data_IF_462257400524
#
_entry.id   IF_462257400524
#
_cell.length_a   1.000
_cell.length_b   1.000
_cell.length_c   1.000
_cell.angle_alpha   90.00
_cell.angle_beta   90.00
_cell.angle_gamma   90.00
#
_symmetry.space_group_name_H-M   'P 1'
#
loop_
_entity.id
_entity.type
_entity.pdbx_description
1 polymer ?
#
# COMPACT_ATOMS: atom_id res chain seq x y z
N UNK A 1 5.66 -1.89 -7.44
CA UNK A 1 4.85 -2.92 -7.09
C UNK A 1 3.53 -1.49 -6.70
N UNK A 2 2.27 -1.60 -7.49
CA UNK A 2 1.17 -0.81 -6.85
C UNK A 2 0.11 -1.11 -6.09
N UNK A 3 -0.08 -0.96 -4.78
CA UNK A 3 -0.75 -1.69 -4.01
C UNK A 3 -2.32 -1.16 -4.05
N UNK A 4 -2.67 0.00 -4.81
CA UNK A 4 -3.89 0.01 -5.20
C UNK A 4 -4.76 -0.55 -5.82
N UNK A 5 -3.75 -0.62 -7.44
CA UNK A 5 -4.08 -1.21 -8.36
C UNK A 5 -4.25 -2.98 -7.97
N UNK A 6 -3.38 -3.37 -7.24
CA UNK A 6 -3.50 -4.88 -6.66
C UNK A 6 -4.31 -5.08 -5.77
N UNK A 7 -4.97 -4.22 -5.44
CA UNK A 7 -6.47 -4.09 -4.53
C UNK A 7 -7.92 -3.95 -5.28
N UNK A 8 -7.67 -3.44 -6.45
CA UNK A 8 -8.87 -3.15 -7.67
C UNK A 8 -8.50 -4.33 -8.01
N UNK A 9 -7.67 -4.92 -8.97
CA UNK A 9 -7.50 -6.52 -9.24
C UNK A 9 -8.15 -7.49 -9.12
N UNK A 10 -7.99 -7.46 -7.64
CA UNK A 10 -8.49 -8.47 -6.35
C UNK A 10 -9.64 -8.51 -5.88
N UNK A 11 -10.18 -7.52 -6.34
CA UNK A 11 -12.01 -6.70 -6.29
C UNK A 11 -11.99 -6.59 -4.74
N UNK A 12 -11.04 -5.89 -3.67
CA UNK A 12 -11.25 -5.77 -2.42
C UNK A 12 -10.36 -7.13 -1.91
N UNK A 13 -10.05 -7.84 -2.38
CA UNK A 13 -9.45 -9.27 -1.53
C UNK A 13 -8.57 -8.86 -0.90
N UNK A 14 -7.24 -8.45 -1.75
CA UNK A 14 -5.77 -7.87 -1.13
C UNK A 14 -5.49 -6.92 0.09
N UNK A 15 -6.78 -6.78 1.09
CA UNK A 15 -6.57 -6.11 1.99
C UNK A 15 -6.89 -6.22 3.29
N UNK A 16 -5.62 -5.54 4.12
CA UNK A 16 -5.19 -5.98 5.82
C UNK A 16 -4.05 -6.70 5.67
N UNK A 17 -4.16 -6.79 7.00
CA UNK A 17 -2.93 -7.29 7.71
C UNK A 17 -2.32 -8.86 7.01
N UNK A 18 -2.62 -9.85 6.90
CA UNK A 18 -2.41 -11.49 6.25
C UNK A 18 -2.44 -11.11 5.20
N UNK A 19 -3.33 -10.03 4.39
CA UNK A 19 -2.73 -10.14 2.28
C UNK A 19 -1.18 -8.93 2.65
N UNK A 20 -1.40 -8.30 3.12
CA UNK A 20 0.22 -7.20 3.27
C UNK A 20 0.77 -8.03 3.43
N UNK A 21 1.05 -8.83 4.52
CA UNK A 21 1.76 -9.57 4.93
C UNK A 21 2.50 -11.09 3.65
N UNK A 22 1.31 -11.76 3.37
CA UNK A 22 1.57 -12.47 1.69
C UNK A 22 2.45 -12.02 0.51
N UNK A 23 1.16 -10.56 0.54
CA UNK A 23 1.92 -9.64 -0.33
C UNK A 23 3.68 -9.63 -0.27
N UNK A 24 3.76 -8.95 0.47
CA UNK A 24 5.25 -8.92 0.71
C UNK A 24 6.38 -9.75 1.54
N UNK A 25 6.05 -11.08 1.33
CA UNK A 25 6.06 -12.46 1.70
C UNK A 25 7.35 -12.94 0.22
N UNK A 26 6.02 -12.57 -1.04
CA UNK A 26 6.06 -12.97 -2.29
C UNK A 26 6.94 -11.96 -2.58
N UNK A 27 7.28 -10.82 -2.56
CA UNK A 27 8.17 -9.92 -2.82
C UNK A 27 9.57 -10.17 -2.42
N UNK A 28 9.94 -10.50 -1.23
CA UNK A 28 11.04 -11.37 -0.88
C UNK A 28 11.25 -12.81 -1.10
N UNK A 29 10.63 -13.52 -1.55
CA UNK A 29 10.89 -14.72 -1.97
C UNK A 29 11.04 -14.90 -3.47
N UNK A 30 10.75 -13.29 -4.49
CA UNK A 30 11.06 -13.47 -5.66
C UNK A 30 12.19 -12.77 -5.83
N UNK A 31 12.48 -11.15 -5.20
CA UNK A 31 13.49 -10.83 -5.04
C UNK A 31 14.74 -10.73 -4.33
N UNK A 32 14.47 -11.57 -3.17
CA UNK A 32 15.83 -11.87 -2.07
C UNK A 32 15.27 -11.28 -1.71
N UNK A 33 16.04 -11.13 -0.20
CA UNK A 33 15.89 -10.07 1.12
C UNK A 33 16.35 -8.74 0.95
N UNK A 34 17.39 -8.65 0.13
CA UNK A 34 17.86 -7.26 0.46
C UNK A 34 17.23 -6.36 -0.62
N UNK A 35 16.29 -6.72 -2.23
CA UNK A 35 15.70 -6.05 -2.64
C UNK A 35 14.63 -5.70 -2.72
N UNK A 36 14.07 -6.97 -1.52
CA UNK A 36 12.86 -6.93 -1.11
C UNK A 36 12.74 -5.29 0.03
N UNK A 37 13.87 -5.27 0.70
CA UNK A 37 13.84 -4.40 1.50
C UNK A 37 13.96 -2.91 1.26
N UNK A 38 14.14 -2.88 0.18
CA UNK A 38 14.34 -1.24 -0.51
C UNK A 38 13.42 -1.25 -2.17
N UNK A 39 12.03 -1.79 -2.03
CA UNK A 39 11.60 -1.81 -3.68
C UNK A 39 10.83 -0.49 -3.86
N UNK A 40 10.60 -0.33 -5.31
CA UNK A 40 10.01 0.95 -5.43
C UNK A 40 8.35 0.61 -5.45
N UNK A 41 7.57 1.79 -4.97
CA UNK A 41 5.90 1.35 -5.07
C UNK A 41 5.18 3.03 -5.13
N UNK A 42 3.73 2.25 -5.32
CA UNK A 42 2.83 3.15 -5.88
C UNK A 42 1.86 2.98 -4.66
N UNK A 43 0.98 3.80 -3.79
CA UNK A 43 -0.05 3.52 -3.11
C UNK A 43 -1.41 5.20 -3.27
N UNK A 44 -2.19 4.90 -3.43
CA UNK A 44 -3.48 5.65 -3.11
C UNK A 44 -4.50 5.02 -2.74
N UNK A 45 -6.03 5.19 -2.11
CA UNK A 45 -6.85 4.47 -2.03
C UNK A 45 -7.31 4.23 -3.47
N UNK A 46 -8.20 3.38 -4.42
CA UNK A 46 -9.08 3.65 -5.65
C UNK A 46 -9.88 2.92 -6.01
N UNK A 47 -10.85 3.95 -6.57
CA UNK A 47 -12.12 3.18 -6.82
C UNK A 47 -11.85 1.88 -8.26
N UNK A 48 -12.63 1.29 -8.39
CA UNK A 48 -12.63 0.43 -9.53
C UNK A 48 -13.78 -0.10 -9.79
N UNK A 49 -14.03 -0.82 -10.78
CA UNK A 49 -15.07 -1.08 -12.00
C UNK A 49 -15.81 -2.46 -11.65
N UNK A 50 -16.86 -2.99 -11.49
CA UNK A 50 -17.21 -4.41 -11.15
C UNK A 50 -16.06 -5.27 -11.47
N UNK A 51 -15.25 -5.14 -12.43
CA UNK A 51 -14.46 -6.55 -13.20
C UNK A 51 -12.89 -5.83 -12.94
N UNK A 52 -12.81 -5.13 -11.79
CA UNK A 52 -11.44 -4.63 -11.03
C UNK A 52 -10.56 -3.87 -11.87
N UNK A 53 -11.24 -3.20 -13.34
CA UNK A 53 -10.26 -2.19 -13.66
C UNK A 53 -10.35 -0.99 -12.60
N UNK A 54 -9.42 -0.16 -12.72
CA UNK A 54 -8.60 1.35 -12.38
C UNK A 54 -10.04 1.86 -12.77
N UNK A 55 -11.12 2.80 -11.63
CA UNK A 55 -12.33 4.03 -11.68
C UNK A 55 -11.02 5.12 -11.83
N UNK A 56 -10.42 5.48 -10.50
CA UNK A 56 -9.77 6.57 -10.48
C UNK A 56 -9.22 6.44 -8.84
N UNK A 57 -8.36 7.29 -8.40
CA UNK A 57 -7.44 7.07 -7.50
C UNK A 57 -8.33 7.76 -6.62
N UNK A 58 -8.00 8.05 -5.06
CA UNK A 58 -9.01 8.64 -3.98
C UNK A 58 -7.94 9.12 -3.08
N UNK A 59 -8.44 9.98 -2.39
CA UNK A 59 -7.68 10.25 -1.12
C UNK A 59 -7.94 9.73 0.30
N UNK A 60 -7.64 9.79 0.66
CA UNK A 60 -7.28 8.90 2.29
C UNK A 60 -8.94 9.30 3.57
N UNK A 61 -8.95 10.36 3.13
CA UNK A 61 -10.17 10.59 3.62
C UNK A 61 -11.55 10.40 3.21
N UNK A 62 -11.37 9.54 2.36
CA UNK A 62 -12.37 8.63 1.81
C UNK A 62 -13.14 7.64 2.32
N UNK A 63 -14.47 7.36 2.90
CA UNK A 63 -14.82 6.27 3.47
C UNK A 63 -14.49 4.83 2.45
N UNK A 64 -15.35 5.31 1.29
CA UNK A 64 -15.25 4.40 -0.16
C UNK A 64 -14.40 3.59 -0.28
N UNK A 65 -14.19 2.29 -0.39
CA UNK A 65 -12.82 1.68 -1.16
C UNK A 65 -11.73 1.86 -0.11
N UNK A 66 -10.55 0.92 -0.54
CA UNK A 66 -9.87 0.57 -0.37
C UNK A 66 -8.33 0.54 -1.24
N UNK A 67 -7.09 0.59 -0.44
CA UNK A 67 -6.45 -0.40 0.82
C UNK A 67 -6.36 0.95 1.69
N UNK A 68 -6.41 -0.01 2.99
CA UNK A 68 -6.04 0.46 4.48
C UNK A 68 -4.51 0.74 3.98
N UNK A 69 -4.03 2.19 3.84
CA UNK A 69 -2.67 1.84 4.75
C UNK A 69 -1.69 1.48 5.71
N UNK A 70 -2.87 1.24 6.36
CA UNK A 70 -1.97 1.14 8.17
C UNK A 70 -1.35 -0.42 8.04
N UNK A 71 -2.36 -1.22 7.65
CA UNK A 71 -1.64 -2.77 7.51
C UNK A 71 -0.63 -3.25 6.57
N UNK A 72 -0.57 -1.66 5.59
CA UNK A 72 0.88 -1.94 4.83
C UNK A 72 1.91 -1.38 5.43
N UNK A 73 2.10 -0.13 6.09
CA UNK A 73 2.84 0.75 6.78
C UNK A 73 3.34 0.03 8.25
N UNK A 74 2.78 -0.96 8.81
CA UNK A 74 2.84 -1.57 9.93
C UNK A 74 3.62 -2.79 9.46
N UNK A 75 3.18 -3.79 8.39
CA UNK A 75 4.15 -4.85 7.81
C UNK A 75 5.16 -4.78 7.70
N UNK A 76 6.05 -2.91 6.80
CA UNK A 76 7.00 -2.58 6.50
C UNK A 76 8.24 -2.19 7.60
N UNK A 77 7.02 -1.30 8.64
CA UNK A 77 7.97 -1.36 9.34
C UNK A 77 8.44 -2.88 10.16
N UNK A 78 7.36 -3.68 10.65
CA UNK A 78 7.94 -4.87 11.08
C UNK A 78 9.19 -5.63 10.62
N UNK A 79 9.55 -5.48 9.05
CA UNK A 79 10.34 -6.27 8.76
C UNK A 79 11.72 -5.39 8.46
N UNK A 80 11.56 -4.02 9.16
CA UNK A 80 12.78 -3.09 9.13
C UNK A 80 12.96 -2.84 7.85
N UNK A 81 11.95 -2.70 6.90
CA UNK A 81 12.36 -2.48 5.63
C UNK A 81 12.15 -0.85 5.44
N UNK A 82 12.85 -0.16 4.18
CA UNK A 82 12.77 0.74 3.84
C UNK A 82 12.73 1.71 2.42
N UNK A 83 11.04 0.49 2.07
CA UNK A 83 10.91 1.14 0.55
C UNK A 83 10.52 2.87 0.09
N UNK A 84 10.68 2.93 -1.19
CA UNK A 84 9.63 3.71 -1.24
C UNK A 84 8.52 3.56 -1.91
N UNK A 85 7.67 4.59 -1.36
CA UNK A 85 6.47 4.98 -1.79
C UNK A 85 5.96 6.16 -2.18
N UNK A 86 5.44 5.85 -3.69
CA UNK A 86 5.02 7.44 -3.86
C UNK A 86 3.44 7.17 -3.85
N UNK A 87 3.09 8.27 -3.59
CA UNK A 87 1.77 8.49 -3.07
C UNK A 87 0.81 9.54 -4.27
N UNK A 88 -0.65 8.65 -4.64
CA UNK A 88 -1.31 8.89 -6.20
C UNK A 88 -2.23 9.54 -5.96
N UNK A 89 -2.47 9.70 -4.12
CA UNK A 89 -4.12 9.62 -4.05
C UNK A 89 -4.76 11.45 -4.57
N UNK A 90 -5.56 11.82 -4.78
CA UNK A 90 -6.33 12.76 -6.33
C UNK A 90 -6.14 13.97 -5.16
N UNK A 91 -5.18 14.59 -5.66
CA UNK A 91 -4.84 15.97 -4.95
C UNK A 91 -4.27 16.30 -3.67
N UNK A 92 -4.25 15.17 -2.83
CA UNK A 92 -3.26 15.07 -1.60
C UNK A 92 -2.44 14.32 -1.45
N UNK A 93 -1.15 14.28 -2.17
CA UNK A 93 -0.36 13.58 -2.89
C UNK A 93 0.86 13.60 -0.91
N UNK A 94 0.70 14.87 -0.99
CA UNK A 94 1.54 15.39 0.27
C UNK A 94 1.61 15.02 1.46
N UNK A 95 -0.18 15.13 1.97
CA UNK A 95 -1.04 15.04 3.41
C UNK A 95 -0.74 13.28 3.15
N UNK A 96 -1.36 12.57 2.06
CA UNK A 96 -1.69 11.02 2.35
C UNK A 96 -0.38 10.52 2.60
N UNK A 97 1.03 10.80 1.61
CA UNK A 97 1.75 10.57 2.47
C UNK A 97 2.65 10.59 3.30
N UNK A 98 2.09 12.04 4.03
CA UNK A 98 2.83 12.03 5.45
C UNK A 98 2.33 11.27 6.13
N UNK A 99 0.67 11.50 6.02
CA UNK A 99 -0.21 9.81 7.00
C UNK A 99 0.48 8.54 6.92
N UNK A 100 0.91 8.16 5.55
CA UNK A 100 1.96 7.01 5.51
C UNK A 100 3.04 6.70 6.19
N UNK A 101 3.86 7.98 6.20
CA UNK A 101 4.98 7.82 7.14
C UNK A 101 4.80 8.10 8.51
N UNK A 102 3.67 8.50 9.12
CA UNK A 102 3.28 8.70 10.59
C UNK A 102 2.87 7.58 11.10
N UNK A 103 2.53 6.95 10.38
CA UNK A 103 1.78 4.99 10.39
C UNK A 103 2.98 4.00 10.48
N UNK A 104 4.32 4.36 9.52
CA UNK A 104 5.25 3.56 9.90
C UNK A 104 5.98 3.66 10.62
N UNK A 105 5.97 5.22 11.09
CA UNK A 105 6.98 5.86 12.32
C UNK A 105 6.69 5.33 13.34
N UNK A 106 5.09 5.41 14.08
CA UNK A 106 4.50 4.76 15.11
C UNK A 106 4.52 3.52 15.17
N UNK A 107 4.72 2.79 13.80
CA UNK A 107 5.18 1.36 14.18
C UNK A 107 6.60 0.64 14.48
N UNK A 108 7.72 1.70 14.04
CA UNK A 108 8.63 0.92 14.15
C UNK A 108 9.43 1.59 15.65
N UNK A 109 8.83 1.67 16.61
CA UNK A 109 8.81 1.49 18.21
C UNK A 109 9.66 2.72 18.52
#
# INVERSE_FOLDING_TARGET
>A
MDFGHLYARSLGELEGTAACASMLDRIREVLGEVRAGVFHSHFSKIQFTPNGGEKMHLTFAQDDFGPDPAPLMAEVARRGWSPTFICESAGTQAEDALTMKRLYQAACG
#
